data_IF_939739410447
#
_entry.id   IF_939739410447
#
_cell.length_a   1.000
_cell.length_b   1.000
_cell.length_c   1.000
_cell.angle_alpha   90.00
_cell.angle_beta   90.00
_cell.angle_gamma   90.00
#
_symmetry.space_group_name_H-M   'P 1'
#
loop_
_entity.id
_entity.type
_entity.pdbx_description
1 polymer ?
#
# COMPACT_ATOMS: atom_id res chain seq x y z
N UNK A 1 -10.76 36.58 -4.11
CA UNK A 1 -10.36 35.20 -4.00
C UNK A 1 -9.56 34.98 -2.57
N UNK A 2 -10.19 33.74 -2.03
CA UNK A 2 -9.76 33.55 -0.15
C UNK A 2 -7.88 34.07 0.19
N UNK A 3 -8.39 34.30 0.58
CA UNK A 3 -6.93 34.91 1.55
C UNK A 3 -6.32 33.43 1.84
N UNK A 4 -7.21 32.68 2.45
CA UNK A 4 -6.81 31.16 2.85
C UNK A 4 -6.37 30.21 1.35
N UNK A 5 -7.28 30.45 0.59
CA UNK A 5 -6.54 29.32 -0.74
C UNK A 5 -5.17 29.89 -0.69
N UNK A 6 -4.91 31.17 -1.28
CA UNK A 6 -3.19 31.42 -1.92
C UNK A 6 -2.36 31.19 -0.43
N UNK A 7 -2.62 31.41 1.24
CA UNK A 7 -1.79 30.96 1.75
C UNK A 7 -1.64 29.35 1.81
N UNK A 8 -2.59 28.69 1.24
CA UNK A 8 -2.65 27.21 1.45
C UNK A 8 -1.79 27.16 -0.32
N UNK A 9 -1.71 27.53 -1.01
CA UNK A 9 -1.03 26.96 -1.87
C UNK A 9 0.69 27.84 -2.20
N UNK A 10 0.31 28.51 -1.71
CA UNK A 10 2.12 29.41 -1.32
C UNK A 10 2.57 28.19 0.08
N UNK A 11 2.04 27.59 0.62
CA UNK A 11 2.59 26.78 1.54
C UNK A 11 3.10 25.44 1.16
N UNK A 12 2.18 24.58 -0.04
CA UNK A 12 2.40 23.63 -0.65
C UNK A 12 3.41 23.69 -1.33
N UNK A 13 3.21 24.99 -1.81
CA UNK A 13 4.51 24.97 -2.68
C UNK A 13 6.05 25.10 -2.30
N UNK A 14 6.24 25.77 -0.99
CA UNK A 14 6.78 26.01 -0.49
C UNK A 14 7.58 24.22 0.30
N UNK A 15 6.76 23.23 0.70
CA UNK A 15 6.85 22.02 1.28
C UNK A 15 7.21 21.42 0.16
N UNK A 16 7.16 21.79 -0.99
CA UNK A 16 7.29 20.55 -2.61
C UNK A 16 8.86 20.72 -2.82
N UNK A 17 9.01 22.19 -2.87
CA UNK A 17 10.21 22.52 -2.97
C UNK A 17 11.31 21.97 -1.51
N UNK A 18 10.71 21.47 -0.46
CA UNK A 18 11.84 21.31 0.41
C UNK A 18 11.80 19.75 -0.12
N UNK A 19 11.23 19.65 -0.15
CA UNK A 19 10.85 17.68 -0.76
C UNK A 19 12.05 17.57 -1.69
N UNK A 20 11.56 18.43 -2.88
CA UNK A 20 12.61 17.83 -3.98
C UNK A 20 14.08 18.29 -3.18
N UNK A 21 14.51 19.17 -2.68
CA UNK A 21 15.46 19.48 -1.94
C UNK A 21 16.41 18.18 -1.26
N UNK A 22 15.48 17.69 -0.31
CA UNK A 22 15.70 16.38 0.62
C UNK A 22 15.64 15.58 -0.66
N UNK A 23 14.81 15.25 -1.41
CA UNK A 23 15.18 13.76 -2.62
C UNK A 23 16.41 14.03 -3.46
N UNK A 24 16.90 15.23 -3.62
CA UNK A 24 18.40 15.45 -4.61
C UNK A 24 19.40 15.19 -3.34
N UNK A 25 19.81 16.16 -2.28
CA UNK A 25 20.93 16.22 -1.36
C UNK A 25 21.04 14.62 -0.68
N UNK A 26 20.27 13.69 -0.60
CA UNK A 26 20.02 12.52 0.25
C UNK A 26 20.90 11.54 -0.85
N UNK A 27 20.24 11.39 -1.88
CA UNK A 27 21.66 10.81 -3.04
C UNK A 27 22.82 11.27 -3.10
N UNK A 28 22.95 12.08 -3.16
CA UNK A 28 24.49 13.35 -3.15
C UNK A 28 25.32 12.80 -1.96
N UNK A 29 24.45 12.86 -0.59
CA UNK A 29 25.43 12.24 0.22
C UNK A 29 25.91 10.92 0.60
N UNK A 30 24.73 10.61 0.62
CA UNK A 30 25.00 9.28 0.51
C UNK A 30 26.01 8.34 -0.45
N UNK A 31 26.10 9.18 -1.67
CA UNK A 31 27.02 8.64 -2.34
C UNK A 31 28.14 9.07 -2.35
N UNK A 32 28.58 10.43 -1.57
CA UNK A 32 30.01 10.63 -0.94
C UNK A 32 30.26 10.22 0.21
N UNK A 33 29.54 10.13 0.79
CA UNK A 33 29.59 9.18 2.18
C UNK A 33 29.86 7.74 2.39
N UNK A 34 29.44 7.02 1.59
CA UNK A 34 29.41 5.75 1.18
C UNK A 34 28.86 5.15 2.57
N UNK A 35 28.20 3.55 2.22
CA UNK A 35 27.90 2.82 2.95
C UNK A 35 26.79 2.59 2.54
N UNK A 36 25.76 2.03 3.30
CA UNK A 36 24.37 1.92 2.91
C UNK A 36 23.22 2.72 1.79
N UNK A 37 22.48 2.11 1.76
CA UNK A 37 21.64 3.12 0.87
C UNK A 37 20.54 3.99 1.27
N UNK A 38 20.73 3.76 2.15
CA UNK A 38 19.61 4.86 3.04
C UNK A 38 19.01 6.43 2.27
N UNK A 39 19.53 6.34 1.39
CA UNK A 39 18.73 7.73 0.56
C UNK A 39 17.71 7.00 -0.28
N UNK A 40 17.90 5.72 -0.10
CA UNK A 40 16.45 5.16 -0.58
C UNK A 40 15.49 5.02 0.13
N UNK A 41 15.10 4.99 1.16
CA UNK A 41 14.42 5.04 2.25
C UNK A 41 14.02 6.35 2.59
N UNK A 42 14.50 7.31 2.63
CA UNK A 42 14.24 8.84 2.44
C UNK A 42 13.49 9.04 1.21
N UNK A 43 13.56 8.46 0.06
CA UNK A 43 12.62 9.11 -0.42
C UNK A 43 12.22 8.46 -0.99
N UNK A 44 11.29 7.68 -0.38
CA UNK A 44 10.38 6.40 -0.46
C UNK A 44 9.50 6.95 1.05
N UNK A 45 10.23 7.15 1.74
CA UNK A 45 9.65 8.01 3.24
C UNK A 45 8.62 9.20 2.87
N UNK A 46 9.87 10.40 1.62
CA UNK A 46 9.35 11.57 1.29
C UNK A 46 8.01 11.35 0.37
N UNK A 47 7.97 10.58 -0.70
CA UNK A 47 6.72 9.81 -1.31
C UNK A 47 5.43 9.70 -0.51
N UNK A 48 5.68 9.04 0.24
CA UNK A 48 5.27 8.51 0.93
C UNK A 48 3.48 9.25 1.73
N UNK A 49 4.41 10.34 2.96
CA UNK A 49 4.30 11.66 3.07
C UNK A 49 3.71 12.74 1.96
N UNK A 50 3.80 12.83 1.27
CA UNK A 50 3.71 13.41 -0.16
C UNK A 50 1.89 13.15 -0.51
N UNK A 51 2.18 11.52 -0.84
CA UNK A 51 0.87 11.34 -1.27
C UNK A 51 -0.22 11.18 -0.06
N UNK A 52 0.21 11.12 1.24
CA UNK A 52 -1.34 11.09 2.29
C UNK A 52 -1.64 12.67 2.66
N UNK A 53 -0.29 13.51 2.19
CA UNK A 53 -0.34 14.74 3.06
C UNK A 53 -1.19 15.55 2.21
N UNK A 54 -0.51 15.56 1.11
CA UNK A 54 -0.19 16.65 -0.09
C UNK A 54 -0.74 16.73 -1.28
N UNK A 55 -1.31 15.30 -1.86
CA UNK A 55 -2.24 14.56 -2.82
C UNK A 55 -3.01 13.30 -2.22
N UNK A 56 -4.32 13.88 -1.77
CA UNK A 56 -5.15 13.12 -1.44
C UNK A 56 -5.91 12.96 -2.92
N UNK A 57 -5.88 11.89 -3.12
CA UNK A 57 -6.39 11.75 -4.16
C UNK A 57 -7.84 12.25 -4.58
N UNK A 58 -8.32 13.75 -5.47
CA UNK A 58 -9.58 14.27 -5.08
C UNK A 58 -10.62 13.57 -6.35
N UNK A 59 -9.91 12.78 -6.89
CA UNK A 59 -11.08 11.65 -7.23
C UNK A 59 -11.65 10.55 -6.89
N UNK A 60 -10.78 10.11 -5.92
CA UNK A 60 -11.27 8.64 -5.29
C UNK A 60 -11.34 8.78 -3.66
N UNK A 61 -11.65 9.86 -3.29
CA UNK A 61 -12.18 9.47 -1.90
C UNK A 61 -12.96 8.43 -1.16
N UNK A 62 -11.95 7.51 -1.59
CA UNK A 62 -12.86 6.50 -1.12
C UNK A 62 -11.59 6.07 -0.27
N UNK A 63 -12.23 5.27 1.16
CA UNK A 63 -11.46 5.26 2.55
C UNK A 63 -10.72 3.94 2.66
N UNK A 64 -10.98 3.00 1.59
CA UNK A 64 -11.17 1.32 1.05
C UNK A 64 -9.36 1.93 -0.18
N UNK A 65 -9.73 2.71 -1.02
CA UNK A 65 -8.43 2.90 -2.13
C UNK A 65 -7.65 3.29 -0.80
N UNK A 66 -7.88 4.54 -0.14
CA UNK A 66 -6.59 5.05 0.70
C UNK A 66 -6.18 4.01 1.74
N UNK A 67 -6.67 3.37 2.63
CA UNK A 67 -6.51 2.25 3.49
C UNK A 67 -5.43 1.34 2.91
N UNK A 68 -5.90 1.06 1.71
CA UNK A 68 -5.01 0.00 0.48
C UNK A 68 -3.79 0.29 0.37
N UNK A 69 -3.30 1.57 0.05
CA UNK A 69 -2.64 2.76 -0.46
C UNK A 69 -1.66 2.65 0.59
N UNK A 70 -2.38 3.12 2.08
CA UNK A 70 -1.52 3.07 3.28
C UNK A 70 -0.29 1.50 3.78
N UNK A 71 -1.15 1.21 3.14
CA UNK A 71 -0.92 -0.59 3.44
C UNK A 71 0.29 -1.06 2.71
N UNK A 72 0.05 -0.83 1.72
CA UNK A 72 1.05 -0.96 0.73
C UNK A 72 2.28 -0.26 0.66
N UNK A 73 1.98 1.11 0.97
CA UNK A 73 3.47 1.71 1.02
C UNK A 73 4.21 2.16 2.27
N UNK A 74 3.45 1.55 3.16
CA UNK A 74 4.13 1.12 4.81
C UNK A 74 5.09 -0.07 4.88
N UNK A 75 3.91 -1.22 3.52
CA UNK A 75 4.98 -2.44 3.85
C UNK A 75 6.08 -2.46 3.17
N UNK A 76 5.82 -1.46 1.83
CA UNK A 76 7.25 -1.34 0.79
C UNK A 76 8.75 -0.76 1.79
N UNK A 77 7.67 0.39 2.50
CA UNK A 77 8.94 1.16 3.49
C UNK A 77 9.36 0.19 4.00
N UNK A 78 8.67 -0.46 4.61
CA UNK A 78 9.15 -1.55 5.98
C UNK A 78 9.94 -2.44 5.59
N UNK A 79 10.18 -3.00 4.42
CA UNK A 79 11.40 -4.01 3.80
C UNK A 79 12.04 -3.11 3.18
N UNK A 80 12.16 -2.11 2.50
CA UNK A 80 13.49 -0.94 2.18
C UNK A 80 13.96 -0.82 3.25
N UNK A 81 13.55 -0.16 4.84
CA UNK A 81 14.62 -0.37 6.21
C UNK A 81 15.18 -1.60 6.31
N UNK A 82 14.24 -2.80 6.01
CA UNK A 82 14.74 -4.26 6.35
C UNK A 82 16.11 -4.24 5.35
N UNK A 83 15.89 -4.56 4.30
CA UNK A 83 16.90 -4.80 3.47
C UNK A 83 17.81 -3.62 3.69
N UNK A 84 17.93 -2.69 3.65
CA UNK A 84 19.05 -1.50 3.17
C UNK A 84 19.43 -1.06 4.77
N UNK A 85 19.15 -1.03 6.05
CA UNK A 85 19.67 -1.15 7.19
C UNK A 85 19.63 -1.51 8.24
N UNK A 86 18.84 -2.74 8.36
CA UNK A 86 18.69 -3.47 9.57
C UNK A 86 17.87 -4.75 9.35
N UNK A 87 19.15 -6.01 8.14
CA UNK A 87 17.96 -7.04 8.15
C UNK A 87 17.46 -8.21 8.83
N UNK A 88 16.18 -8.83 8.88
CA UNK A 88 15.51 -9.56 9.40
C UNK A 88 14.05 -9.67 10.04
N UNK A 89 14.09 -8.86 10.75
CA UNK A 89 12.64 -8.33 11.24
C UNK A 89 11.39 -8.65 10.43
N UNK A 90 11.60 -7.67 9.11
CA UNK A 90 10.38 -7.10 8.09
C UNK A 90 9.61 -8.82 7.90
N UNK A 91 10.37 -9.90 7.78
CA UNK A 91 9.98 -11.22 7.47
C UNK A 91 8.67 -11.73 8.57
N UNK A 92 8.33 -11.06 9.78
CA UNK A 92 7.87 -11.10 10.61
C UNK A 92 6.54 -10.10 10.58
N UNK A 93 6.89 -8.53 10.64
CA UNK A 93 6.31 -7.80 11.00
C UNK A 93 5.45 -7.41 9.96
N UNK A 94 6.11 -7.70 8.29
CA UNK A 94 5.24 -6.90 7.36
C UNK A 94 3.79 -8.07 7.23
N UNK A 95 4.13 -8.87 7.24
CA UNK A 95 2.87 -9.95 7.18
C UNK A 95 1.60 -9.79 8.11
N UNK A 96 2.49 -9.45 9.69
CA UNK A 96 1.10 -9.25 10.80
C UNK A 96 0.87 -8.00 10.17
N UNK A 97 0.71 -6.96 9.28
CA UNK A 97 0.79 -5.60 8.99
C UNK A 97 -0.19 -5.85 7.59
N UNK A 98 0.48 -6.45 6.51
CA UNK A 98 -0.59 -6.93 5.65
C UNK A 98 -1.81 -7.53 6.14
N UNK A 99 -2.14 -8.44 7.07
CA UNK A 99 -3.02 -9.60 7.91
C UNK A 99 -4.23 -8.27 8.01
N UNK A 100 -3.20 -7.68 9.31
CA UNK A 100 -4.25 -6.60 10.12
C UNK A 100 -4.83 -5.48 9.20
N UNK A 101 -4.14 -4.83 8.11
CA UNK A 101 -4.60 -4.23 6.71
C UNK A 101 -5.69 -4.97 5.97
N UNK A 102 -5.34 -6.12 5.58
CA UNK A 102 -6.70 -7.10 4.88
C UNK A 102 -8.07 -7.20 5.92
N UNK A 103 -7.70 -7.65 6.91
CA UNK A 103 -9.15 -7.32 7.94
C UNK A 103 -9.87 -6.10 8.10
N UNK A 104 -9.13 -5.27 8.19
CA UNK A 104 -8.92 -3.96 8.20
C UNK A 104 -10.18 -3.46 6.88
N UNK A 105 -9.42 -3.24 5.33
CA UNK A 105 -9.91 -3.11 4.36
C UNK A 105 -11.36 -4.01 4.01
N UNK A 106 -11.55 -5.50 4.57
CA UNK A 106 -12.58 -6.20 4.41
C UNK A 106 -13.48 -6.12 5.27
N UNK A 107 -13.54 -5.26 6.30
CA UNK A 107 -14.44 -5.21 7.63
C UNK A 107 -15.33 -3.91 6.68
N UNK A 108 -13.90 -2.93 6.35
CA UNK A 108 -14.91 -1.71 5.86
C UNK A 108 -15.50 -2.16 4.41
N UNK A 109 -15.07 -2.34 3.63
CA UNK A 109 -15.66 -3.44 2.30
C UNK A 109 -17.26 -4.27 2.45
N UNK A 110 -17.24 -5.02 3.64
CA UNK A 110 -18.16 -5.32 3.92
C UNK A 110 -19.62 -4.87 4.70
N UNK A 111 -18.69 -3.84 5.48
CA UNK A 111 -20.05 -3.00 6.43
C UNK A 111 -20.99 -2.30 5.22
N UNK A 112 -20.78 -1.63 4.33
CA UNK A 112 -21.65 -0.81 3.28
C UNK A 112 -21.15 -1.71 1.24
N UNK A 113 -21.76 -2.53 0.91
CA UNK A 113 -21.91 -3.46 0.01
C UNK A 113 -22.31 -2.67 -1.03
N UNK A 114 -23.09 -1.68 -0.92
CA UNK A 114 -24.01 -1.07 -1.64
C UNK A 114 -23.63 0.01 -2.51
N UNK A 115 -22.88 1.03 -1.93
CA UNK A 115 -21.85 2.01 -1.89
C UNK A 115 -20.10 1.33 -2.20
N UNK A 116 -19.59 0.24 -1.81
CA UNK A 116 -18.29 -0.29 -2.16
C UNK A 116 -18.53 -1.37 -3.04
N UNK A 117 -19.06 -2.12 -3.91
CA UNK A 117 -18.95 -2.72 -5.00
C UNK A 117 -18.42 -1.88 -6.38
N UNK A 118 -18.12 -0.75 -6.28
CA UNK A 118 -17.60 -0.07 -7.50
C UNK A 118 -16.22 -0.28 -7.34
N UNK A 119 -15.61 -0.06 -5.88
CA UNK A 119 -14.14 -0.16 -4.82
C UNK A 119 -13.40 -1.43 -4.71
N UNK A 120 -14.03 -2.56 -5.53
CA UNK A 120 -13.41 -3.90 -4.89
C UNK A 120 -12.25 -4.13 -5.34
N UNK A 121 -11.79 -3.83 -6.43
CA UNK A 121 -10.46 -3.51 -6.89
C UNK A 121 -8.94 -3.39 -6.20
N UNK A 122 -8.91 -2.37 -5.35
CA UNK A 122 -7.70 -2.17 -4.16
C UNK A 122 -7.61 -3.31 -3.06
N UNK A 123 -8.80 -3.78 -2.70
CA UNK A 123 -8.85 -4.89 -1.81
C UNK A 123 -8.40 -6.16 -3.07
N UNK A 124 -8.43 -6.22 -3.96
CA UNK A 124 -8.47 -7.60 -4.95
C UNK A 124 -7.19 -7.37 -5.17
N UNK A 125 -6.62 -6.42 -5.24
CA UNK A 125 -4.63 -6.13 -5.41
C UNK A 125 -4.17 -6.61 -4.00
N UNK A 126 -4.89 -6.36 -3.01
CA UNK A 126 -4.15 -6.68 -1.63
C UNK A 126 -3.99 -8.09 -1.68
N UNK A 127 -5.37 -8.53 -1.53
CA UNK A 127 -5.22 -10.18 -1.67
C UNK A 127 -4.63 -10.69 -2.68
N UNK A 128 -4.63 -10.35 -4.10
CA UNK A 128 -3.73 -11.33 -4.65
C UNK A 128 -2.18 -10.58 -4.50
N UNK A 129 -2.06 -9.99 -4.32
CA UNK A 129 -0.40 -9.45 -3.58
C UNK A 129 0.42 -10.41 -2.37
N UNK A 130 -1.26 -10.79 -1.48
CA UNK A 130 -0.70 -11.60 0.06
C UNK A 130 -1.04 -13.05 -0.67
N UNK A 131 -1.54 -13.39 -1.54
CA UNK A 131 -1.32 -14.83 -2.33
C UNK A 131 -0.26 -15.17 -3.25
N UNK A 132 0.05 -14.30 -4.04
CA UNK A 132 1.88 -14.18 -4.29
C UNK A 132 2.55 -14.44 -3.12
N UNK A 133 2.88 -13.68 -2.44
CA UNK A 133 3.49 -13.44 -1.25
C UNK A 133 3.50 -15.02 -0.10
N UNK A 134 2.52 -15.93 -0.26
CA UNK A 134 2.31 -16.89 0.13
C UNK A 134 3.19 -17.91 -1.15
N UNK A 135 2.76 -18.33 -2.25
CA UNK A 135 3.24 -18.83 -3.39
C UNK A 135 4.58 -18.68 -3.13
N UNK A 136 5.09 -17.41 -3.68
CA UNK A 136 6.59 -17.22 -2.96
C UNK A 136 7.42 -18.15 -1.77
N UNK A 137 6.63 -17.47 -0.70
CA UNK A 137 7.28 -18.82 0.38
C UNK A 137 7.66 -20.38 0.20
N UNK A 138 6.20 -20.73 -0.33
CA UNK A 138 6.51 -22.02 -1.01
C UNK A 138 7.82 -22.45 -1.75
N UNK A 139 8.14 -21.14 -2.31
CA UNK A 139 9.24 -21.44 -3.42
C UNK A 139 10.35 -21.45 -2.64
N UNK A 140 10.87 -21.41 -1.21
CA UNK A 140 11.68 -21.01 -0.52
C UNK A 140 11.98 -19.64 0.41
N UNK A 141 11.55 -18.36 -0.43
CA UNK A 141 11.56 -17.01 -0.10
C UNK A 141 9.88 -16.66 -0.01
N UNK A 142 10.20 -15.47 1.06
CA UNK A 142 10.66 -15.34 2.48
C UNK A 142 10.11 -16.88 2.89
N UNK A 143 10.82 -16.94 4.55
CA UNK A 143 11.22 -17.86 5.21
C UNK A 143 9.39 -18.65 5.44
N UNK A 144 8.81 -19.67 6.34
CA UNK A 144 7.43 -19.67 6.31
C UNK A 144 7.80 -19.26 7.75
N UNK A 145 6.74 -18.22 8.14
CA UNK A 145 6.68 -18.34 9.50
C UNK A 145 5.43 -18.27 10.13
N UNK A 146 4.82 -18.59 10.88
CA UNK A 146 3.33 -18.38 11.83
C UNK A 146 2.59 -17.10 11.13
N UNK A 147 3.39 -15.65 11.29
CA UNK A 147 2.76 -14.50 10.44
C UNK A 147 2.20 -15.12 8.80
N UNK A 148 2.85 -15.47 8.04
CA UNK A 148 3.12 -15.87 6.61
C UNK A 148 1.64 -16.69 6.60
N UNK A 149 1.99 -17.68 7.16
CA UNK A 149 0.21 -18.94 7.34
C UNK A 149 -0.49 -17.53 7.77
N UNK A 150 -0.97 -17.04 8.42
CA UNK A 150 -1.80 -15.92 8.86
C UNK A 150 -2.10 -15.69 8.08
N UNK A 151 -1.36 -14.47 7.78
CA UNK A 151 -1.86 -13.53 6.00
C UNK A 151 -2.33 -14.40 5.36
N UNK A 152 -2.09 -15.98 5.14
CA UNK A 152 -2.61 -16.40 3.92
C UNK A 152 -3.95 -17.07 4.10
N UNK A 153 -3.96 -17.21 5.00
CA UNK A 153 -5.59 -17.77 6.32
C UNK A 153 -6.50 -16.91 6.28
N UNK A 154 -6.19 -15.18 6.15
CA UNK A 154 -7.13 -14.15 6.16
C UNK A 154 -7.18 -13.48 5.00
N UNK A 155 -5.96 -13.73 4.03
CA UNK A 155 -6.61 -13.76 2.13
C UNK A 155 -6.92 -14.87 1.57
N UNK A 156 -7.25 -15.68 1.80
CA UNK A 156 -8.04 -16.86 1.32
C UNK A 156 -9.34 -16.62 1.98
N UNK A 157 -9.97 -16.69 3.14
CA UNK A 157 -10.36 -16.34 4.10
C UNK A 157 -11.76 -15.08 3.46
N UNK A 158 -10.71 -13.83 2.99
CA UNK A 158 -11.40 -13.07 2.42
C UNK A 158 -11.58 -12.81 1.01
N UNK A 159 -11.09 -13.80 0.27
CA UNK A 159 -11.22 -14.12 -1.17
C UNK A 159 -12.91 -15.13 -1.38
N UNK A 160 -13.19 -16.19 0.03
CA UNK A 160 -13.89 -17.01 -0.35
C UNK A 160 -15.10 -15.91 0.11
N UNK A 161 -15.25 -15.11 0.87
CA UNK A 161 -15.93 -14.33 1.71
C UNK A 161 -16.83 -13.34 0.19
N UNK A 162 -15.61 -12.84 -0.68
CA UNK A 162 -15.77 -12.38 -1.99
C UNK A 162 -16.70 -13.13 -3.09
N UNK A 163 -16.09 -14.55 -3.08
CA UNK A 163 -16.60 -15.37 -3.97
C UNK A 163 -18.38 -15.33 -3.09
N UNK A 164 -18.53 -15.79 -1.98
CA UNK A 164 -19.54 -15.94 -1.50
C UNK A 164 -20.66 -15.09 -1.52
N UNK A 165 -19.99 -13.96 -1.49
CA UNK A 165 -21.38 -12.66 -1.27
C UNK A 165 -21.29 -11.90 -2.59
N UNK A 166 -20.31 -11.59 -3.56
CA UNK A 166 -20.12 -11.38 -4.49
C UNK A 166 -20.90 -11.80 -5.87
N UNK A 167 -20.47 -12.98 -5.72
CA UNK A 167 -20.40 -14.43 -6.60
C UNK A 167 -21.11 -14.10 -8.28
N UNK A 168 -21.92 -13.84 -8.58
CA UNK A 168 -22.18 -12.82 -9.92
C UNK A 168 -21.68 -11.67 -10.21
N UNK A 169 -21.50 -11.09 -9.73
CA UNK A 169 -21.45 -9.63 -9.67
C UNK A 169 -19.72 -9.72 -9.72
N UNK A 170 -18.96 -9.75 -8.94
CA UNK A 170 -17.59 -10.27 -9.18
C UNK A 170 -17.27 -10.93 -10.79
N UNK A 171 -17.76 -11.77 -11.05
CA UNK A 171 -17.68 -12.20 -12.72
C UNK A 171 -17.88 -11.18 -13.89
N UNK A 172 -19.03 -11.02 -13.62
CA UNK A 172 -19.59 -9.35 -14.23
C UNK A 172 -18.65 -8.01 -14.44
N UNK A 173 -18.37 -7.78 -13.35
CA UNK A 173 -17.12 -6.53 -13.17
C UNK A 173 -15.56 -6.98 -13.70
N UNK A 174 -15.33 -7.95 -13.57
CA UNK A 174 -13.97 -8.71 -14.36
C UNK A 174 -14.04 -8.84 -15.55
N UNK A 175 -15.28 -9.36 -16.39
CA UNK A 175 -15.29 -9.07 -17.77
C UNK A 175 -15.41 -7.91 -17.99
N UNK A 176 -16.15 -7.35 -17.51
CA UNK A 176 -16.25 -5.70 -18.32
C UNK A 176 -14.46 -4.97 -18.23
N UNK A 177 -13.80 -5.65 -17.24
CA UNK A 177 -12.49 -5.26 -17.72
C UNK A 177 -11.62 -5.24 -18.45
N UNK A 178 -11.53 -6.70 -18.38
CA UNK A 178 -10.62 -7.56 -19.23
C UNK A 178 -11.72 -7.84 -20.40
N UNK A 179 -12.56 -7.60 -21.18
CA UNK A 179 -13.34 -6.95 -22.26
C UNK A 179 -13.04 -5.83 -22.72
N UNK A 180 -12.05 -5.22 -23.08
CA UNK A 180 -11.47 -4.52 -24.31
C UNK A 180 -11.94 -5.14 -25.69
N UNK A 181 -12.82 -4.44 -26.19
CA UNK A 181 -13.37 -4.79 -27.39
C UNK A 181 -13.66 -3.33 -27.55
#
# INVERSE_FOLDING_TARGET
MDQKLIRTYEFRSWVRWLFFMAAYACPVINIASGGHAWSIVVIWSLRFIWSFTFSPDLVEYNRISQTSKLIAYSCVLLILIDTLLSPGWAMFVVPIICAGGLLLVGALFFSDLSKQRQNIMPMLWLVFASILAILSSLVGWPDRNWPMTALGATAFGILVLCIAVLGQSLLLEMEKRFHTR
#
